data_IF_323446867217
#
_entry.id   IF_323446867217
#
_cell.length_a   1.000
_cell.length_b   1.000
_cell.length_c   1.000
_cell.angle_alpha   90.00
_cell.angle_beta   90.00
_cell.angle_gamma   90.00
#
_symmetry.space_group_name_H-M   'P 1'
#
loop_
_entity.id
_entity.type
_entity.pdbx_description
1 polymer ?
#
# COMPACT_ATOMS: atom_id res chain seq x y z
N UNK A 1 -1.05 -34.41 -14.22
CA UNK A 1 0.84 -35.13 -13.43
C UNK A 1 0.18 -35.38 -12.11
N UNK A 2 -0.88 -35.26 -10.89
CA UNK A 2 -1.00 -35.60 -9.95
C UNK A 2 -2.63 -35.97 -10.11
N UNK A 3 -3.03 -37.29 -9.89
CA UNK A 3 -4.21 -37.50 -9.92
C UNK A 3 -5.11 -37.11 -8.76
N UNK A 4 -4.16 -37.02 -7.52
CA UNK A 4 -4.49 -36.72 -6.31
C UNK A 4 -3.07 -35.91 -5.38
N UNK A 5 -3.94 -34.42 -4.83
CA UNK A 5 -3.00 -34.33 -4.04
C UNK A 5 -2.80 -34.74 -2.93
N UNK A 6 -1.25 -34.59 -1.88
CA UNK A 6 -1.43 -35.23 -0.56
C UNK A 6 -2.49 -34.36 0.41
N UNK A 7 -2.98 -34.91 1.17
CA UNK A 7 -3.93 -34.30 2.09
C UNK A 7 -3.45 -33.50 3.14
N UNK A 8 -2.07 -33.80 3.41
CA UNK A 8 -1.35 -33.14 4.61
C UNK A 8 -0.71 -32.04 4.17
N UNK A 9 -1.28 -30.61 4.11
CA UNK A 9 -0.91 -29.12 3.65
C UNK A 9 -0.08 -29.18 4.88
N UNK A 10 0.13 -29.09 5.74
CA UNK A 10 0.88 -28.70 7.07
C UNK A 10 1.90 -28.57 6.77
N UNK A 11 2.87 -29.59 6.60
CA UNK A 11 4.12 -30.17 6.05
C UNK A 11 4.74 -30.08 5.41
N UNK A 12 3.72 -29.94 4.03
CA UNK A 12 3.91 -29.09 2.65
C UNK A 12 4.13 -27.39 2.45
N UNK A 13 3.37 -26.77 3.74
CA UNK A 13 3.60 -25.34 4.22
C UNK A 13 5.04 -25.46 4.74
N UNK A 14 5.57 -26.61 5.87
CA UNK A 14 7.17 -26.45 6.17
C UNK A 14 7.74 -26.54 5.10
N UNK A 15 7.98 -27.46 4.41
CA UNK A 15 8.75 -27.91 3.25
C UNK A 15 8.74 -26.69 2.07
N UNK A 16 7.55 -26.10 2.09
CA UNK A 16 7.74 -24.70 1.25
C UNK A 16 8.46 -23.43 1.44
N UNK A 17 8.56 -23.18 3.50
CA UNK A 17 9.25 -22.53 3.71
C UNK A 17 10.87 -22.77 3.64
N UNK A 18 11.06 -24.07 4.13
CA UNK A 18 12.53 -24.41 4.33
C UNK A 18 12.89 -24.17 2.56
N UNK A 19 11.95 -24.67 1.59
CA UNK A 19 12.87 -24.89 -0.13
C UNK A 19 13.16 -23.27 0.06
N UNK A 20 12.37 -22.27 0.71
CA UNK A 20 12.09 -20.88 -0.05
C UNK A 20 13.46 -20.22 0.41
N UNK A 21 13.95 -21.00 1.89
CA UNK A 21 14.91 -20.01 2.40
C UNK A 21 16.10 -20.72 1.83
N UNK A 22 16.34 -22.25 1.58
CA UNK A 22 17.28 -22.93 1.11
C UNK A 22 17.53 -22.00 -0.59
N UNK A 23 16.68 -22.06 -0.96
CA UNK A 23 17.12 -21.25 -2.69
C UNK A 23 17.28 -20.09 -2.11
N UNK A 24 17.14 -18.99 -1.39
CA UNK A 24 17.65 -18.05 -0.91
C UNK A 24 18.99 -17.72 -0.62
N UNK A 25 19.38 -18.78 0.37
CA UNK A 25 20.87 -18.76 1.22
C UNK A 25 22.08 -19.15 0.27
N UNK A 26 21.60 -20.71 -0.25
CA UNK A 26 22.51 -21.80 -1.04
C UNK A 26 22.46 -21.80 -1.90
N UNK A 27 21.09 -21.54 -2.77
CA UNK A 27 20.38 -21.97 -4.30
C UNK A 27 20.22 -23.34 -4.77
N UNK A 28 19.95 -24.34 -3.57
CA UNK A 28 19.72 -25.46 -4.09
C UNK A 28 18.60 -25.67 -2.85
N UNK A 29 17.61 -27.27 -2.52
CA UNK A 29 16.82 -27.37 -2.32
C UNK A 29 16.79 -28.67 -1.37
N UNK A 30 18.21 -28.99 -0.82
CA UNK A 30 18.95 -29.76 -0.06
C UNK A 30 18.57 -30.11 1.16
N UNK A 31 18.20 -28.27 1.97
CA UNK A 31 17.40 -29.44 3.29
C UNK A 31 15.90 -29.07 3.29
N UNK A 32 15.44 -28.69 2.19
CA UNK A 32 14.24 -29.20 1.99
C UNK A 32 13.67 -30.84 1.77
N UNK A 33 14.79 -30.94 1.12
CA UNK A 33 14.66 -32.59 0.14
C UNK A 33 15.23 -33.46 1.42
N UNK A 34 15.80 -32.96 2.46
CA UNK A 34 16.19 -34.09 3.53
C UNK A 34 14.60 -33.38 4.87
N UNK A 35 14.27 -32.77 4.72
CA UNK A 35 12.73 -32.45 5.32
C UNK A 35 11.90 -33.48 4.78
N UNK A 36 11.89 -33.62 4.15
CA UNK A 36 10.83 -34.39 2.97
C UNK A 36 11.31 -35.83 3.10
N UNK A 37 12.29 -36.35 3.10
CA UNK A 37 13.00 -37.45 3.46
C UNK A 37 12.28 -38.20 4.40
N UNK A 38 12.71 -37.26 5.29
CA UNK A 38 12.11 -37.64 7.06
C UNK A 38 11.13 -37.96 7.68
N UNK A 39 9.84 -37.30 6.34
CA UNK A 39 8.47 -37.12 6.77
C UNK A 39 7.81 -37.93 5.50
N UNK A 40 7.73 -38.13 4.42
CA UNK A 40 7.60 -38.99 3.31
C UNK A 40 6.51 -39.58 3.48
N UNK A 41 6.04 -40.65 4.82
CA UNK A 41 5.25 -41.49 4.12
C UNK A 41 3.77 -40.32 5.05
N UNK A 42 3.91 -39.34 5.49
CA UNK A 42 2.96 -38.68 6.62
C UNK A 42 2.90 -37.25 5.04
N UNK A 43 3.74 -36.89 4.68
CA UNK A 43 4.07 -36.19 3.29
C UNK A 43 2.81 -36.93 2.08
N UNK A 44 3.25 -37.87 1.39
CA UNK A 44 2.46 -38.50 0.27
C UNK A 44 1.18 -39.00 0.72
N UNK A 45 0.74 -38.92 2.16
CA UNK A 45 -0.61 -39.36 2.32
C UNK A 45 -1.71 -38.84 1.62
N UNK A 46 -2.24 -39.29 0.99
CA UNK A 46 -3.46 -39.12 -0.43
C UNK A 46 -3.19 -39.61 -1.37
N UNK A 47 -2.02 -39.21 -1.70
CA UNK A 47 -1.31 -38.31 -3.06
C UNK A 47 -1.46 -39.83 -4.23
N UNK A 48 -2.22 -39.28 -4.97
CA UNK A 48 -1.76 -39.82 -6.17
C UNK A 48 -1.48 -39.55 -7.36
N UNK A 49 -0.13 -40.42 -7.88
CA UNK A 49 0.65 -39.75 -9.16
C UNK A 49 0.37 -40.49 -10.37
N UNK A 50 0.49 -39.74 -11.82
CA UNK A 50 0.47 -40.05 -12.52
C UNK A 50 1.59 -40.85 -13.34
N UNK A 51 2.72 -40.74 -12.98
CA UNK A 51 4.30 -41.09 -13.32
C UNK A 51 4.81 -41.04 -12.03
N UNK A 52 5.45 -41.85 -11.71
CA UNK A 52 6.34 -42.14 -10.41
C UNK A 52 7.58 -42.15 -10.76
N UNK A 53 8.20 -41.97 -11.93
CA UNK A 53 9.21 -42.09 -12.08
C UNK A 53 9.84 -40.78 -12.95
N UNK A 54 8.79 -39.62 -13.12
CA UNK A 54 9.26 -38.66 -13.16
C UNK A 54 9.55 -37.16 -11.97
N UNK A 55 10.71 -37.32 -12.10
CA UNK A 55 11.36 -36.05 -10.95
C UNK A 55 12.89 -36.23 -11.36
N UNK A 56 13.32 -34.91 -10.97
CA UNK A 56 14.74 -34.84 -11.41
C UNK A 56 15.97 -35.41 -10.06
N UNK A 57 16.79 -35.55 -10.81
CA UNK A 57 18.19 -36.12 -10.21
C UNK A 57 18.52 -35.79 -8.24
N UNK A 58 17.88 -34.92 -7.96
CA UNK A 58 17.97 -33.63 -6.58
C UNK A 58 17.04 -33.60 -6.25
N UNK A 59 15.94 -34.60 -6.62
CA UNK A 59 14.53 -35.01 -6.04
C UNK A 59 14.35 -36.36 -5.97
N UNK A 60 13.57 -37.08 -5.12
CA UNK A 60 13.16 -38.07 -4.44
C UNK A 60 12.20 -38.82 -4.30
N UNK A 61 10.82 -38.23 -5.41
CA UNK A 61 9.59 -38.45 -5.92
C UNK A 61 9.55 -37.53 -6.57
N UNK A 62 8.26 -38.36 -7.57
CA UNK A 62 7.26 -37.51 -8.59
C UNK A 62 6.59 -37.05 -7.83
N UNK A 63 5.95 -37.02 -6.52
CA UNK A 63 4.81 -36.07 -5.68
C UNK A 63 6.07 -34.77 -5.17
N UNK A 64 6.83 -35.37 -4.76
CA UNK A 64 8.37 -34.06 -4.48
C UNK A 64 8.06 -33.35 -5.56
N UNK A 65 8.28 -33.52 -6.84
CA UNK A 65 8.51 -32.79 -7.95
C UNK A 65 7.51 -31.96 -8.36
N UNK A 66 6.25 -32.87 -8.55
CA UNK A 66 5.07 -31.98 -8.80
C UNK A 66 4.46 -30.82 -8.00
N UNK A 67 5.20 -31.39 -6.07
CA UNK A 67 4.85 -30.08 -5.47
C UNK A 67 6.16 -28.73 -5.57
N UNK A 68 6.95 -29.35 -5.73
CA UNK A 68 8.09 -28.59 -6.73
C UNK A 68 7.53 -27.75 -7.45
N UNK A 69 7.13 -28.08 -8.52
CA UNK A 69 6.74 -27.26 -9.81
C UNK A 69 5.56 -26.13 -9.22
N UNK A 70 4.67 -26.59 -8.59
CA UNK A 70 3.45 -26.06 -7.92
C UNK A 70 4.43 -24.90 -6.95
N UNK A 71 5.00 -25.02 -6.04
CA UNK A 71 5.57 -23.93 -5.35
C UNK A 71 6.33 -23.27 -6.38
N UNK A 72 6.71 -23.70 -7.36
CA UNK A 72 7.91 -22.54 -7.92
C UNK A 72 6.89 -21.91 -9.30
N UNK A 73 5.75 -22.31 -9.55
CA UNK A 73 4.92 -21.72 -10.16
C UNK A 73 3.13 -22.03 -10.53
N UNK A 74 2.99 -21.64 -9.62
CA UNK A 74 1.29 -22.39 -8.92
C UNK A 74 0.83 -22.59 -10.74
N UNK A 75 0.37 -21.25 -11.50
CA UNK A 75 -0.06 -21.09 -12.61
C UNK A 75 0.22 -22.05 -13.61
N UNK A 76 1.82 -21.84 -13.67
CA UNK A 76 2.58 -22.28 -15.08
C UNK A 76 1.70 -23.91 -14.44
N UNK A 77 1.92 -24.59 -12.88
CA UNK A 77 1.70 -25.95 -12.94
C UNK A 77 0.28 -26.69 -13.33
N UNK A 78 -0.72 -26.05 -12.91
CA UNK A 78 -2.14 -26.06 -12.93
C UNK A 78 -2.46 -26.19 -14.74
N UNK A 79 -1.83 -24.89 -15.28
CA UNK A 79 -2.24 -24.78 -17.29
C UNK A 79 -1.64 -25.95 -17.48
N UNK A 80 -0.23 -26.23 -17.87
CA UNK A 80 0.97 -27.43 -18.56
C UNK A 80 0.78 -28.43 -17.70
N UNK A 81 0.83 -29.27 -16.46
CA UNK A 81 1.13 -30.19 -16.05
C UNK A 81 -0.53 -30.58 -15.67
N UNK A 82 -1.48 -30.16 -15.20
CA UNK A 82 -2.61 -30.68 -14.85
C UNK A 82 -3.53 -30.86 -15.62
N UNK A 83 -3.58 -29.84 -16.84
CA UNK A 83 -4.48 -29.96 -17.94
C UNK A 83 -5.93 -28.82 -17.03
N UNK A 84 -5.80 -28.54 -16.08
CA UNK A 84 -6.64 -27.93 -15.43
C UNK A 84 -6.34 -26.05 -15.26
N UNK A 85 -5.98 -25.65 -16.39
CA UNK A 85 -5.67 -24.01 -16.32
C UNK A 85 -6.48 -23.75 -14.92
N UNK A 86 -5.88 -23.20 -13.83
CA UNK A 86 -6.88 -22.61 -12.89
C UNK A 86 -7.52 -21.39 -13.85
N UNK A 87 -8.98 -20.80 -13.66
CA UNK A 87 -9.79 -20.24 -14.21
C UNK A 87 -8.72 -18.88 -13.68
N UNK A 88 -8.69 -18.19 -15.07
CA UNK A 88 -7.99 -16.49 -15.39
C UNK A 88 -8.49 -15.90 -13.69
N UNK A 89 -7.85 -15.73 -13.12
CA UNK A 89 -8.06 -14.73 -12.12
C UNK A 89 -7.75 -13.73 -12.47
N UNK A 90 -7.72 -13.17 -13.93
CA UNK A 90 -8.58 -11.73 -13.99
C UNK A 90 -9.34 -11.37 -13.73
N UNK A 91 -9.51 -11.05 -12.48
CA UNK A 91 -10.37 -9.88 -11.86
C UNK A 91 -10.91 -9.21 -13.38
N UNK A 92 -12.28 -9.54 -13.55
CA UNK A 92 -13.05 -8.73 -14.11
C UNK A 92 -13.17 -7.07 -14.03
N UNK A 93 -12.11 -6.89 -13.66
CA UNK A 93 -11.81 -5.29 -13.85
C UNK A 93 -10.17 -5.05 -14.34
N UNK A 94 -10.03 -4.45 -15.47
CA UNK A 94 -9.21 -3.86 -16.39
C UNK A 94 -7.76 -3.44 -15.04
N UNK A 95 -6.31 -4.48 -15.03
CA UNK A 95 -5.35 -3.87 -14.70
C UNK A 95 -4.87 -2.81 -14.84
N UNK A 96 -4.31 -1.80 -13.88
CA UNK A 96 -3.51 -0.52 -14.30
C UNK A 96 -2.16 -1.25 -15.01
N UNK A 97 -2.11 -0.25 -16.47
CA UNK A 97 -0.85 -1.33 -17.10
C UNK A 97 0.26 0.21 -17.06
N UNK A 98 1.85 0.18 -17.41
CA UNK A 98 2.40 0.90 -17.73
C UNK A 98 2.18 2.06 -18.08
N UNK A 99 1.55 1.40 -19.66
CA UNK A 99 0.98 2.32 -20.74
C UNK A 99 -0.24 3.28 -20.59
N UNK A 100 -0.98 2.94 -19.51
CA UNK A 100 -2.17 3.49 -19.27
C UNK A 100 -1.83 4.36 -18.23
N UNK A 101 -1.21 4.51 -17.34
CA UNK A 101 -0.66 5.47 -16.24
C UNK A 101 0.47 6.39 -17.10
N UNK A 102 1.06 6.05 -17.65
CA UNK A 102 2.18 7.52 -18.86
C UNK A 102 1.36 8.23 -19.76
N UNK A 103 0.28 7.78 -20.68
CA UNK A 103 -0.91 8.51 -21.29
C UNK A 103 -1.69 9.39 -20.09
N UNK A 104 -1.71 9.16 -18.77
CA UNK A 104 -2.80 9.56 -18.28
C UNK A 104 -2.43 11.46 -18.15
N UNK A 105 -2.01 11.57 -19.34
CA UNK A 105 -1.42 12.66 -19.23
C UNK A 105 -2.42 14.21 -19.26
N UNK A 106 -2.15 15.61 -18.35
CA UNK A 106 -3.54 16.28 -18.43
C UNK A 106 -2.68 17.25 -18.85
N UNK A 107 -1.81 17.92 -19.59
CA UNK A 107 -1.04 18.80 -20.55
C UNK A 107 -0.59 19.94 -19.50
N UNK A 108 -1.06 20.42 -18.55
CA UNK A 108 -0.36 20.99 -17.52
C UNK A 108 0.95 21.37 -16.79
N UNK A 109 1.68 22.29 -16.66
CA UNK A 109 2.99 22.37 -16.41
C UNK A 109 3.42 21.58 -15.04
N UNK A 110 4.63 21.45 -14.52
CA UNK A 110 4.74 21.12 -13.42
C UNK A 110 4.55 21.86 -12.16
N UNK A 111 4.48 21.38 -11.28
CA UNK A 111 3.77 22.17 -10.31
C UNK A 111 2.53 22.73 -10.34
N UNK A 112 1.43 22.91 -11.13
CA UNK A 112 0.44 23.61 -11.83
C UNK A 112 -0.26 23.07 -10.93
N UNK A 113 -1.35 23.70 -10.09
CA UNK A 113 -2.36 23.57 -9.29
C UNK A 113 -3.86 23.91 -10.48
N UNK A 114 -4.50 23.22 -10.40
CA UNK A 114 -5.83 23.07 -11.55
C UNK A 114 -6.92 24.20 -10.57
N UNK A 115 -7.65 24.99 -11.03
CA UNK A 115 -9.10 25.98 -10.12
C UNK A 115 -9.44 24.57 -9.26
N UNK A 116 -9.88 24.32 -9.84
CA UNK A 116 -11.16 23.43 -8.78
C UNK A 116 -9.96 22.22 -7.64
N UNK A 117 -8.84 22.56 -8.15
CA UNK A 117 -8.55 22.10 -6.47
C UNK A 117 -8.13 22.83 -5.25
N UNK A 118 -8.65 21.97 -4.26
CA UNK A 118 -8.32 23.21 -2.71
C UNK A 118 -7.49 22.67 -1.65
N UNK A 119 -6.89 21.20 -2.51
CA UNK A 119 -5.90 20.35 -1.28
C UNK A 119 -4.67 20.38 -2.08
N UNK A 120 -3.41 20.62 -0.91
CA UNK A 120 -2.51 19.28 -1.64
C UNK A 120 -2.29 18.86 -0.66
N UNK A 121 -1.21 17.78 -0.90
CA UNK A 121 -0.91 16.41 -0.03
C UNK A 121 0.23 16.71 -0.37
N UNK A 122 1.25 15.84 0.95
CA UNK A 122 2.67 15.29 0.66
C UNK A 122 2.72 14.04 0.80
N UNK A 123 3.39 12.95 0.69
CA UNK A 123 3.76 11.89 1.09
C UNK A 123 5.07 12.04 0.55
N UNK A 124 6.13 11.19 2.05
CA UNK A 124 7.52 10.74 2.37
C UNK A 124 7.37 9.15 2.49
N UNK A 125 8.21 8.60 1.66
CA UNK A 125 8.28 7.05 1.52
C UNK A 125 10.20 7.37 2.27
N UNK A 126 10.46 6.43 3.06
CA UNK A 126 11.67 6.50 3.52
C UNK A 126 12.16 5.06 3.60
N UNK A 127 13.48 4.80 2.72
CA UNK A 127 14.20 3.86 2.33
C UNK A 127 15.88 4.13 3.13
N UNK A 128 16.60 3.43 2.70
CA UNK A 128 17.84 3.28 3.49
C UNK A 128 18.72 4.61 2.61
N UNK A 129 18.67 4.43 1.42
CA UNK A 129 19.31 4.93 0.29
C UNK A 129 18.98 6.48 -0.27
N UNK A 130 17.46 6.64 0.08
CA UNK A 130 16.90 7.71 -0.64
C UNK A 130 15.29 7.86 0.44
N UNK A 131 14.92 8.77 -0.11
CA UNK A 131 13.50 9.74 0.66
C UNK A 131 12.51 9.59 -1.01
N UNK A 132 11.91 8.80 -1.09
CA UNK A 132 10.83 9.31 -2.20
C UNK A 132 9.83 9.99 -1.54
N UNK A 133 9.35 11.00 -2.62
CA UNK A 133 8.25 11.76 -2.62
C UNK A 133 7.58 11.97 -3.31
N UNK A 134 5.96 11.87 -3.00
CA UNK A 134 4.89 12.51 -4.19
C UNK A 134 4.28 13.79 -3.24
N UNK A 135 3.89 14.67 -4.44
CA UNK A 135 2.96 15.62 -4.10
C UNK A 135 1.77 16.12 -4.90
N UNK A 136 0.66 15.77 -4.46
CA UNK A 136 -0.76 15.77 -5.44
C UNK A 136 -1.69 17.05 -4.79
N UNK A 137 -2.19 17.17 -5.91
CA UNK A 137 -3.47 18.88 -5.69
C UNK A 137 -4.64 18.01 -5.74
N UNK A 138 -6.00 17.78 -4.99
CA UNK A 138 -7.03 17.30 -5.01
C UNK A 138 -7.87 18.27 -5.06
N UNK A 139 -8.89 17.74 -5.94
CA UNK A 139 -10.49 18.35 -5.44
C UNK A 139 -10.78 17.76 -4.48
N UNK A 140 -12.36 18.52 -4.04
CA UNK A 140 -13.11 17.62 -2.96
C UNK A 140 -13.65 15.62 -3.15
N UNK A 141 -13.73 16.00 -4.53
CA UNK A 141 -14.55 14.23 -4.87
C UNK A 141 -13.18 13.54 -5.37
N UNK A 142 -12.09 13.60 -4.79
CA UNK A 142 -10.80 12.83 -5.01
C UNK A 142 -10.38 12.98 -6.77
N UNK A 143 -10.68 13.90 -7.36
CA UNK A 143 -10.34 13.88 -8.64
C UNK A 143 -8.58 14.31 -8.25
N UNK A 144 -7.91 14.04 -8.93
CA UNK A 144 -6.81 14.10 -7.76
C UNK A 144 -5.71 14.60 -9.61
N UNK A 145 -5.06 15.44 -8.84
CA UNK A 145 -3.38 15.88 -9.80
C UNK A 145 -2.09 15.40 -9.46
N UNK A 146 -1.26 14.75 -9.61
CA UNK A 146 -0.12 14.58 -8.97
C UNK A 146 0.84 15.88 -10.05
N UNK A 147 0.90 16.51 -9.47
CA UNK A 147 1.92 17.61 -9.57
C UNK A 147 3.28 17.64 -9.23
N UNK A 148 3.58 17.12 -8.46
CA UNK A 148 5.75 16.63 -8.58
C UNK A 148 5.47 14.74 -7.73
N UNK A 149 6.86 14.61 -8.00
CA UNK A 149 7.37 13.04 -7.31
C UNK A 149 9.30 13.38 -7.73
N UNK A 150 9.43 12.83 -6.80
CA UNK A 150 10.71 12.15 -6.78
C UNK A 150 11.16 11.39 -5.87
N UNK A 151 12.56 11.98 -5.88
CA UNK A 151 13.67 11.05 -4.48
C UNK A 151 14.71 12.61 -4.23
N UNK A 152 14.89 12.12 -2.84
CA UNK A 152 15.55 12.99 -2.41
C UNK A 152 17.11 12.29 -1.50
N UNK A 153 17.95 12.51 -1.88
CA UNK A 153 18.77 13.20 -2.75
C UNK A 153 18.14 13.16 -3.99
N UNK A 154 18.61 14.02 -5.05
CA UNK A 154 18.26 14.44 -6.41
C UNK A 154 19.30 13.06 -6.77
N UNK A 155 18.94 11.87 -8.22
CA UNK A 155 19.41 11.27 -8.40
C UNK A 155 19.89 11.60 -9.87
N UNK A 156 19.75 12.98 -10.40
CA UNK A 156 20.18 13.98 -11.63
C UNK A 156 19.99 12.75 -13.04
N UNK A 157 19.10 11.94 -13.07
CA UNK A 157 18.92 10.88 -13.68
C UNK A 157 17.44 10.40 -13.67
N UNK A 158 17.03 10.64 -15.48
CA UNK A 158 15.50 10.07 -14.99
C UNK A 158 14.78 8.57 -14.92
N UNK A 159 16.49 7.37 -14.99
CA UNK A 159 15.49 6.39 -14.76
C UNK A 159 16.67 5.82 -13.41
N UNK A 160 16.50 5.22 -12.33
CA UNK A 160 17.38 4.63 -11.27
C UNK A 160 16.52 3.74 -10.00
N UNK A 161 16.88 2.94 -10.02
CA UNK A 161 16.61 2.03 -8.52
C UNK A 161 16.31 2.38 -7.36
N UNK A 162 16.41 2.06 -6.33
CA UNK A 162 17.72 2.15 -4.96
C UNK A 162 18.49 1.33 -4.65
N UNK A 163 19.24 0.06 -6.23
CA UNK A 163 19.71 -0.86 -5.49
C UNK A 163 21.26 0.21 -6.39
N UNK A 164 21.23 1.10 -7.20
CA UNK A 164 21.96 1.47 -7.94
C UNK A 164 22.18 3.39 -7.77
N UNK A 165 21.47 3.27 -6.17
CA UNK A 165 21.03 5.55 -6.07
C UNK A 165 22.14 6.22 -5.79
N UNK A 166 22.43 7.19 -6.45
CA UNK A 166 23.74 8.06 -6.83
C UNK A 166 23.65 9.49 -6.63
N UNK A 167 23.22 10.22 -5.87
CA UNK A 167 23.71 10.45 -4.46
C UNK A 167 22.68 9.84 -3.73
N UNK A 168 23.50 9.10 -2.22
CA UNK A 168 22.46 8.28 -1.66
C UNK A 168 22.42 9.48 0.08
N UNK A 169 21.40 8.99 0.65
CA UNK A 169 21.49 10.09 1.95
C UNK A 169 22.69 10.15 2.99
N UNK A 170 23.59 9.05 3.08
CA UNK A 170 24.72 8.90 3.33
C UNK A 170 25.43 9.81 2.51
N UNK A 171 25.81 9.97 1.51
CA UNK A 171 26.25 11.00 0.68
C UNK A 171 26.11 12.48 0.92
N UNK A 172 25.40 12.87 1.03
CA UNK A 172 25.19 14.23 1.27
C UNK A 172 25.09 14.32 3.00
N UNK A 173 24.92 13.37 4.27
CA UNK A 173 25.50 13.36 5.45
C UNK A 173 26.46 12.46 5.84
N UNK A 174 27.98 12.84 5.49
CA UNK A 174 28.58 11.71 5.24
C UNK A 174 29.19 11.66 7.14
N UNK A 175 29.06 12.35 7.62
CA UNK A 175 28.97 12.16 9.21
C UNK A 175 28.60 11.89 10.49
N UNK A 176 26.96 11.63 9.43
CA UNK A 176 26.00 11.51 10.53
C UNK A 176 25.65 9.65 10.19
N UNK A 177 25.35 9.17 11.16
CA UNK A 177 24.90 7.40 11.69
C UNK A 177 24.44 7.47 10.12
N UNK A 178 23.08 6.48 9.94
CA UNK A 178 21.40 6.35 9.31
C UNK A 178 20.95 6.51 9.44
N UNK A 179 20.42 7.17 11.04
CA UNK A 179 19.48 7.56 11.66
C UNK A 179 19.50 9.32 11.66
N UNK A 180 20.58 10.01 11.40
CA UNK A 180 21.31 11.10 11.09
C UNK A 180 21.08 11.61 10.17
N UNK A 181 21.36 10.48 8.86
CA UNK A 181 21.29 10.91 7.53
C UNK A 181 19.96 11.41 7.17
N UNK A 182 18.69 10.17 7.64
CA UNK A 182 17.54 10.28 7.52
C UNK A 182 16.69 11.38 8.10
N UNK A 183 17.10 11.86 9.09
CA UNK A 183 16.53 13.55 10.20
C UNK A 183 17.15 14.10 9.26
N UNK A 184 18.54 14.25 8.92
CA UNK A 184 18.33 15.50 7.92
C UNK A 184 18.48 15.99 6.44
N UNK A 185 18.10 14.47 6.04
CA UNK A 185 17.11 14.76 4.60
C UNK A 185 15.67 14.57 4.99
N UNK A 186 14.77 14.40 5.68
CA UNK A 186 13.59 14.67 5.95
C UNK A 186 13.71 16.40 6.16
N UNK A 187 14.72 16.76 6.90
CA UNK A 187 15.11 18.18 7.26
C UNK A 187 14.49 19.14 6.29
N UNK A 188 15.65 18.88 4.68
CA UNK A 188 15.52 19.71 3.89
C UNK A 188 14.99 19.29 3.02
N UNK A 189 14.14 18.19 3.28
CA UNK A 189 12.89 17.43 1.95
C UNK A 189 11.59 18.95 2.33
N UNK A 190 11.34 18.35 4.03
CA UNK A 190 10.04 19.66 3.77
C UNK A 190 10.45 20.71 4.06
N UNK A 191 11.48 20.58 4.60
CA UNK A 191 11.89 22.78 4.45
C UNK A 191 11.73 23.24 2.99
N UNK A 192 11.96 22.55 2.45
CA UNK A 192 12.08 23.06 0.39
C UNK A 192 10.17 22.72 0.35
N UNK A 193 9.84 21.89 0.46
CA UNK A 193 8.10 21.56 -0.27
C UNK A 193 7.24 22.54 0.96
N UNK A 194 7.10 22.36 2.38
CA UNK A 194 6.43 23.06 3.34
C UNK A 194 6.45 24.16 3.67
N UNK A 195 7.84 25.03 2.88
CA UNK A 195 7.68 25.88 2.99
C UNK A 195 7.38 26.69 1.79
N UNK A 196 7.13 26.51 0.63
CA UNK A 196 6.38 26.24 -0.95
C UNK A 196 5.05 26.79 -0.65
N UNK A 197 4.94 27.54 -1.28
CA UNK A 197 3.51 28.04 -2.13
C UNK A 197 3.54 27.97 -3.21
N UNK A 198 1.90 27.01 -3.79
CA UNK A 198 1.63 26.92 -5.03
C UNK A 198 0.60 27.43 -5.82
N UNK A 199 1.24 28.14 -6.87
CA UNK A 199 -0.10 28.59 -7.51
C UNK A 199 -0.97 28.34 -8.11
N UNK A 200 -1.87 28.49 -7.63
CA UNK A 200 -3.22 27.64 -8.73
C UNK A 200 -3.79 28.96 -10.02
N UNK A 201 -4.51 28.37 -10.89
CA UNK A 201 -4.57 28.70 -12.14
C UNK A 201 -4.76 29.88 -12.21
N UNK A 202 -6.05 30.53 -10.67
CA UNK A 202 -6.78 31.71 -10.36
C UNK A 202 -5.85 32.92 -9.75
N UNK A 203 -4.51 32.22 -9.53
CA UNK A 203 -3.36 32.68 -8.84
C UNK A 203 -4.14 32.77 -7.14
N UNK A 204 -4.46 31.69 -6.68
CA UNK A 204 -4.28 31.70 -5.61
C UNK A 204 -3.68 31.16 -4.84
N UNK A 205 -2.51 31.27 -4.15
CA UNK A 205 -1.53 30.67 -3.43
C UNK A 205 -1.84 29.69 -2.51
N UNK A 206 -1.56 28.46 -2.49
CA UNK A 206 -1.91 27.54 -1.80
C UNK A 206 -0.74 26.77 -1.25
N UNK A 207 -0.80 26.10 0.22
CA UNK A 207 0.14 25.54 0.54
C UNK A 207 -0.57 23.86 0.88
N UNK A 208 1.17 23.07 1.21
CA UNK A 208 0.30 21.61 1.35
C UNK A 208 0.02 21.60 3.14
N UNK A 209 -1.35 21.37 2.97
CA UNK A 209 -2.05 20.68 3.86
C UNK A 209 -1.97 19.76 4.83
N UNK A 210 -1.61 18.83 4.81
CA UNK A 210 -0.68 17.59 5.31
C UNK A 210 0.18 16.67 4.32
N UNK A 211 1.16 16.41 5.44
CA UNK A 211 2.08 15.61 5.12
C UNK A 211 2.31 14.54 6.10
N UNK A 212 2.45 13.11 5.28
CA UNK A 212 2.56 11.78 5.79
C UNK A 212 4.08 11.53 5.78
N UNK A 213 4.66 10.71 6.63
CA UNK A 213 5.86 10.18 6.43
C UNK A 213 5.87 8.38 6.85
N UNK A 214 6.12 8.10 5.84
CA UNK A 214 6.05 6.34 6.34
C UNK A 214 6.86 5.92 7.33
N UNK A 215 6.16 5.27 8.30
CA UNK A 215 7.52 4.47 9.65
C UNK A 215 6.80 3.39 9.43
N UNK A 216 7.15 2.27 8.74
CA UNK A 216 7.13 1.02 8.44
C UNK A 216 8.25 0.14 8.90
N UNK A 217 9.57 0.89 8.08
CA UNK A 217 10.48 0.46 8.42
C UNK A 217 11.05 0.72 9.67
N UNK A 218 11.34 -0.17 10.46
CA UNK A 218 11.56 -0.40 12.00
C UNK A 218 12.81 0.32 12.41
N UNK A 219 13.80 0.40 11.41
CA UNK A 219 15.12 1.26 11.63
C UNK A 219 15.23 3.03 11.64
N UNK A 220 14.20 3.00 11.05
CA UNK A 220 13.55 4.87 10.74
C UNK A 220 12.47 4.81 11.90
N UNK A 221 11.80 4.16 12.31
CA UNK A 221 10.63 4.50 13.03
C UNK A 221 10.79 5.40 13.93
N UNK A 222 11.68 5.54 14.90
CA UNK A 222 11.60 6.13 15.90
C UNK A 222 11.79 7.20 15.44
N UNK A 223 12.87 7.29 14.66
CA UNK A 223 13.35 8.84 14.13
C UNK A 223 12.51 9.51 13.33
N UNK A 224 11.52 9.02 12.55
CA UNK A 224 10.19 9.59 12.31
C UNK A 224 9.52 9.79 13.02
N UNK A 225 9.17 9.33 14.53
CA UNK A 225 8.56 9.71 15.10
C UNK A 225 9.00 11.38 16.18
N UNK A 226 10.29 11.24 16.15
CA UNK A 226 11.36 12.45 16.98
C UNK A 226 11.38 13.16 16.11
N UNK A 227 11.07 13.27 14.89
CA UNK A 227 11.41 14.35 13.23
C UNK A 227 10.30 14.74 13.97
N UNK A 228 8.88 14.64 13.60
CA UNK A 228 7.35 14.81 13.35
C UNK A 228 7.03 15.60 14.14
N UNK A 229 7.87 15.16 15.47
CA UNK A 229 7.28 15.55 17.12
C UNK A 229 8.10 17.42 17.25
N UNK A 230 9.57 16.96 16.51
CA UNK A 230 9.99 17.91 16.77
C UNK A 230 10.57 19.19 15.23
N UNK A 231 10.02 19.12 14.42
CA UNK A 231 9.86 19.49 13.19
C UNK A 231 9.10 20.79 13.15
N UNK A 232 9.44 22.20 12.61
CA UNK A 232 8.73 23.40 12.52
C UNK A 232 7.49 23.28 11.74
N UNK A 233 6.63 22.34 11.58
CA UNK A 233 5.68 21.76 11.30
C UNK A 233 5.04 20.77 11.39
N UNK A 234 5.01 20.58 12.56
CA UNK A 234 4.75 19.86 13.67
C UNK A 234 2.55 19.64 13.56
N UNK A 235 2.47 20.54 13.13
CA UNK A 235 1.31 20.55 12.81
C UNK A 235 0.34 19.93 11.23
N UNK A 236 1.48 20.08 10.69
CA UNK A 236 0.82 19.53 9.40
C UNK A 236 1.76 18.12 9.22
N UNK A 237 2.94 17.78 9.43
CA UNK A 237 3.47 16.75 9.30
C UNK A 237 2.76 15.72 9.85
N UNK A 238 2.91 14.40 10.05
CA UNK A 238 2.19 13.00 10.82
C UNK A 238 2.98 11.62 10.43
N UNK A 239 4.02 10.81 11.22
CA UNK A 239 4.21 9.53 11.22
C UNK A 239 2.55 8.57 10.32
N UNK A 240 2.70 8.06 9.87
CA UNK A 240 2.43 6.97 9.04
C UNK A 240 2.73 5.33 9.23
N UNK A 241 1.61 4.30 9.49
CA UNK A 241 1.71 3.35 8.89
C UNK A 241 0.40 2.30 8.20
N UNK A 242 1.22 2.05 6.87
CA UNK A 242 0.34 1.54 6.37
C UNK A 242 0.22 0.12 6.63
N UNK A 243 -1.39 -0.48 6.70
CA UNK A 243 -1.73 -1.79 7.60
C UNK A 243 -2.37 -3.04 6.55
N UNK A 244 -1.41 -4.22 6.30
CA UNK A 244 -2.17 -5.11 5.55
C UNK A 244 -3.20 -5.74 6.43
N UNK A 245 -4.36 -5.62 5.61
CA UNK A 245 -5.66 -6.08 6.24
C UNK A 245 -6.30 -7.14 5.13
N UNK A 246 -6.38 -8.46 5.12
CA UNK A 246 -6.39 -9.61 4.28
C UNK A 246 -8.11 -9.68 4.38
N UNK A 247 -8.42 -10.72 4.13
CA UNK A 247 -9.80 -11.24 3.95
C UNK A 247 -10.02 -12.21 5.46
N UNK A 248 -9.27 -12.63 6.34
CA UNK A 248 -9.38 -12.85 7.57
C UNK A 248 -9.30 -11.91 8.49
N UNK A 249 -8.76 -10.92 8.20
CA UNK A 249 -8.56 -9.65 9.28
C UNK A 249 -9.86 -8.53 9.61
N UNK A 250 -10.04 -8.42 10.96
CA UNK A 250 -11.17 -7.04 10.76
C UNK A 250 -10.49 -5.84 10.21
N UNK A 251 -11.89 -5.12 9.08
CA UNK A 251 -11.42 -3.95 8.25
C UNK A 251 -11.44 -2.62 9.29
N UNK A 252 -10.31 -1.94 8.84
CA UNK A 252 -10.54 -0.84 10.11
C UNK A 252 -11.96 -0.01 10.17
N UNK A 253 -12.91 -0.24 9.34
CA UNK A 253 -14.36 0.49 9.32
C UNK A 253 -15.50 0.09 10.37
N UNK A 254 -14.75 -1.02 10.49
CA UNK A 254 -15.17 -2.01 12.15
C UNK A 254 -14.79 -1.73 13.18
N UNK A 255 -13.71 -0.52 13.40
CA UNK A 255 -13.07 -0.61 14.17
C UNK A 255 -13.18 -0.17 15.66
N UNK A 256 -13.86 -0.23 17.24
CA UNK A 256 -14.56 0.39 18.21
C UNK A 256 -13.81 1.90 17.89
N UNK A 257 -14.40 2.78 17.68
CA UNK A 257 -14.31 4.12 18.39
C UNK A 257 -14.02 4.35 19.88
N UNK A 258 -12.42 4.55 20.24
CA UNK A 258 -11.98 4.73 21.45
C UNK A 258 -12.02 6.53 21.74
N UNK A 259 -12.63 6.64 22.95
CA UNK A 259 -12.40 8.17 23.04
C UNK A 259 -11.21 8.88 22.83
N UNK A 260 -10.77 10.13 22.09
CA UNK A 260 -9.85 10.80 21.50
C UNK A 260 -9.29 10.18 20.31
N UNK A 261 -9.98 9.05 19.68
CA UNK A 261 -9.86 8.44 18.42
C UNK A 261 -10.77 9.13 16.88
N UNK A 262 -9.50 9.53 16.31
CA UNK A 262 -10.01 10.43 14.83
C UNK A 262 -10.01 8.47 13.93
N UNK A 263 -10.84 8.86 13.13
CA UNK A 263 -11.30 7.76 12.15
C UNK A 263 -12.21 8.60 10.99
N UNK A 264 -11.77 7.87 9.66
CA UNK A 264 -11.97 8.41 8.66
C UNK A 264 -12.08 7.20 7.26
N UNK A 265 -12.32 7.47 6.20
CA UNK A 265 -12.33 6.43 5.39
C UNK A 265 -11.40 5.72 5.43
N UNK A 266 -11.42 4.52 5.84
CA UNK A 266 -10.26 3.27 5.93
C UNK A 266 -9.06 4.02 6.20
N UNK A 267 -8.86 4.76 7.35
CA UNK A 267 -7.74 5.12 7.97
C UNK A 267 -8.48 5.41 9.29
N UNK A 268 -7.40 5.01 10.53
CA UNK A 268 -7.56 5.77 12.08
C UNK A 268 -6.19 6.51 12.36
N UNK A 269 -6.46 7.58 13.27
CA UNK A 269 -5.81 8.31 14.03
C UNK A 269 -5.70 7.89 15.69
N UNK A 270 -5.42 6.98 16.23
CA UNK A 270 -5.42 6.54 17.53
C UNK A 270 -5.15 7.82 18.68
N UNK A 271 -5.90 7.76 19.75
CA UNK A 271 -5.18 8.85 20.50
C UNK A 271 -4.11 7.94 20.74
N UNK A 272 -2.95 9.30 21.68
CA UNK A 272 -1.81 9.39 21.94
C UNK A 272 -1.93 7.92 23.38
N UNK A 273 -1.39 6.80 23.22
CA UNK A 273 -1.35 5.98 23.92
C UNK A 273 0.58 5.30 24.42
N UNK A 274 0.86 5.35 25.57
CA UNK A 274 1.83 4.49 26.14
C UNK A 274 3.25 6.00 25.85
N UNK A 275 4.13 5.33 25.48
CA UNK A 275 5.29 5.87 25.32
C UNK A 275 5.94 6.94 24.41
N UNK A 276 4.56 7.18 23.12
CA UNK A 276 4.87 7.59 22.08
C UNK A 276 4.55 8.68 22.16
N UNK A 277 4.73 10.38 22.09
CA UNK A 277 4.38 11.54 22.77
C UNK A 277 3.16 11.70 21.76
N UNK A 278 2.99 11.63 20.41
CA UNK A 278 2.36 12.10 18.97
C UNK A 278 1.39 11.17 18.59
N UNK A 279 0.63 11.43 18.14
CA UNK A 279 -0.27 10.86 17.25
C UNK A 279 0.49 9.79 15.85
N UNK A 280 -0.01 9.40 15.71
CA UNK A 280 0.21 8.64 13.67
C UNK A 280 -0.91 8.39 13.15
N UNK A 281 -1.26 7.61 12.12
CA UNK A 281 -2.07 7.18 11.18
C UNK A 281 -2.07 6.44 10.88
N UNK A 282 -2.93 5.20 10.67
CA UNK A 282 -2.82 4.35 10.35
C UNK A 282 -4.09 3.82 9.17
N UNK A 283 -3.79 2.98 7.91
CA UNK A 283 -4.19 3.27 6.52
C UNK A 283 -4.70 1.92 6.93
N UNK A 284 -5.90 1.18 5.50
CA UNK A 284 -5.85 -0.17 5.05
C UNK A 284 -4.90 0.24 3.66
N UNK A 285 -3.84 -0.15 3.56
CA UNK A 285 -2.94 -0.33 2.39
C UNK A 285 -3.53 -0.99 1.01
N UNK A 286 -4.46 -2.45 1.24
CA UNK A 286 -4.67 -2.77 0.36
C UNK A 286 -5.66 -2.31 -0.14
N UNK A 287 -6.96 -1.48 0.59
CA UNK A 287 -7.69 -0.71 0.21
C UNK A 287 -7.47 0.25 -0.79
N UNK A 288 -6.44 1.07 -0.40
CA UNK A 288 -6.12 2.65 -0.64
C UNK A 288 -5.01 2.15 -1.52
N UNK A 289 -4.39 0.97 -2.76
CA UNK A 289 -4.08 0.98 -3.59
C UNK A 289 -5.12 0.54 -4.62
N UNK A 290 -5.64 0.07 -3.91
CA UNK A 290 -6.99 -0.08 -4.82
C UNK A 290 -8.20 0.93 -5.41
N UNK A 291 -7.95 1.49 -4.66
CA UNK A 291 -8.84 2.89 -4.88
C UNK A 291 -7.90 3.72 -5.85
N UNK A 292 -6.55 3.93 -5.23
CA UNK A 292 -5.77 4.63 -6.30
C UNK A 292 -6.04 3.81 -7.40
N UNK A 293 -5.91 3.32 -7.77
CA UNK A 293 -5.79 2.16 -9.19
C UNK A 293 -7.20 2.63 -9.82
N UNK A 294 -8.20 2.47 -9.28
CA UNK A 294 -9.34 2.69 -10.06
C UNK A 294 -9.55 3.97 -10.28
N UNK A 295 -8.85 5.18 -9.49
CA UNK A 295 -8.59 6.57 -9.47
C UNK A 295 -7.70 6.94 -11.57
N UNK A 296 -6.89 5.94 -11.10
CA UNK A 296 -6.07 5.87 -12.73
C UNK A 296 -6.75 5.20 -13.70
N UNK A 297 -7.70 4.74 -13.31
CA UNK A 297 -8.68 4.06 -14.72
C UNK A 297 -9.70 4.58 -15.02
N UNK A 298 -10.37 5.71 -14.02
CA UNK A 298 -11.35 6.74 -14.56
C UNK A 298 -10.81 7.69 -15.53
N UNK A 299 -11.50 7.23 -16.77
CA UNK A 299 -11.55 8.50 -17.99
C UNK A 299 -11.10 10.06 -17.57
N UNK A 300 -10.22 10.84 -18.41
CA UNK A 300 -9.81 11.75 -18.31
C UNK A 300 -10.94 12.75 -18.17
N UNK A 301 -10.85 13.54 -17.40
CA UNK A 301 -12.53 14.37 -17.47
C UNK A 301 -13.28 13.92 -16.91
N UNK A 302 -13.62 12.89 -16.04
CA UNK A 302 -14.55 12.19 -15.33
C UNK A 302 -14.27 12.34 -14.01
N UNK A 303 -15.01 12.48 -12.93
CA UNK A 303 -14.83 12.83 -11.48
C UNK A 303 -14.28 11.56 -10.98
N UNK A 304 -13.15 12.01 -10.11
CA UNK A 304 -12.51 10.94 -8.94
C UNK A 304 -11.12 10.90 -10.41
N UNK A 305 -10.82 11.22 -11.60
CA UNK A 305 -9.62 10.80 -12.22
C UNK A 305 -8.67 11.40 -11.52
N UNK A 306 -7.74 10.39 -11.45
CA UNK A 306 -6.20 11.07 -10.84
C UNK A 306 -5.26 10.80 -12.53
N UNK A 307 -4.78 12.05 -12.52
CA UNK A 307 -3.63 12.35 -13.83
C UNK A 307 -2.08 12.61 -12.96
N UNK A 308 -1.23 12.63 -14.44
CA UNK A 308 0.00 13.09 -14.36
C UNK A 308 0.00 14.82 -15.06
N UNK A 309 1.19 15.29 -14.88
CA UNK A 309 0.95 16.77 -15.26
C UNK A 309 1.98 16.37 -16.65
N UNK A 310 2.51 17.41 -17.47
CA UNK A 310 3.28 17.57 -18.86
C UNK A 310 2.41 16.65 -19.64
N UNK A 311 3.61 16.23 -20.94
CA UNK A 311 2.80 16.10 -22.53
C UNK A 311 3.98 14.97 -22.86
N UNK A 312 4.90 14.51 -21.97
CA UNK A 312 5.78 13.67 -22.23
C UNK A 312 5.56 12.77 -21.56
N UNK A 313 4.91 11.03 -22.13
CA UNK A 313 4.99 10.09 -21.40
C UNK A 313 6.51 9.32 -21.00
N UNK A 314 7.17 9.75 -21.57
CA UNK A 314 8.68 9.08 -20.94
C UNK A 314 9.10 9.54 -20.31
N UNK A 315 8.81 10.85 -19.75
CA UNK A 315 9.25 11.33 -17.84
C UNK A 315 8.53 10.88 -17.39
N UNK A 316 7.66 10.28 -17.06
CA UNK A 316 6.66 9.34 -16.63
C UNK A 316 6.80 7.57 -16.35
N UNK A 317 8.21 7.29 -17.12
CA UNK A 317 8.06 5.81 -17.36
C UNK A 317 8.71 5.07 -15.85
N UNK A 318 9.38 5.14 -15.33
CA UNK A 318 10.13 5.18 -13.87
C UNK A 318 8.63 4.87 -12.69
N UNK A 319 8.04 6.30 -13.06
CA UNK A 319 7.29 6.48 -12.14
C UNK A 319 6.13 5.51 -12.66
N UNK A 320 5.44 5.07 -13.63
CA UNK A 320 4.52 3.91 -14.14
C UNK A 320 5.06 2.57 -13.57
N UNK A 321 6.46 2.32 -13.50
CA UNK A 321 6.62 1.44 -13.63
C UNK A 321 6.56 1.07 -11.77
N UNK A 322 7.12 1.74 -11.06
CA UNK A 322 6.57 1.74 -9.52
C UNK A 322 5.09 1.67 -9.08
N UNK A 323 4.46 2.49 -9.75
CA UNK A 323 3.01 2.35 -9.76
C UNK A 323 2.03 0.92 -9.67
N UNK A 324 2.96 -0.39 -10.94
CA UNK A 324 2.79 -1.40 -11.40
C UNK A 324 3.24 -2.68 -10.77
N UNK A 325 4.53 -2.07 -10.54
CA UNK A 325 5.41 -3.30 -9.30
C UNK A 325 4.66 -4.42 -9.03
N UNK A 326 3.45 -3.79 -8.25
CA UNK A 326 2.57 -4.73 -7.54
C UNK A 326 0.94 -5.15 -8.24
N UNK A 327 0.47 -6.37 -7.91
CA UNK A 327 -0.12 -6.55 -8.90
C UNK A 327 -1.46 -6.96 -7.58
N UNK A 328 -3.12 -6.77 -8.08
CA UNK A 328 -4.13 -7.64 -7.13
C UNK A 328 -4.42 -8.71 -7.53
N UNK A 329 -4.37 -9.07 -6.34
CA UNK A 329 -4.79 -10.65 -6.04
C UNK A 329 -6.49 -10.34 -5.01
N UNK A 330 -7.78 -10.94 -5.88
CA UNK A 330 -8.68 -11.29 -5.50
C UNK A 330 -9.07 -12.50 -4.31
N UNK A 331 -9.08 -12.11 -2.91
CA UNK A 331 -9.11 -13.14 -2.04
C UNK A 331 -10.28 -13.08 -1.11
N UNK A 332 -10.56 -14.29 -1.19
CA UNK A 332 -11.98 -14.51 -0.41
C UNK A 332 -11.41 -15.58 1.37
N UNK A 333 -12.22 -14.78 1.99
CA UNK A 333 -12.04 -15.33 3.81
C UNK A 333 -13.15 -14.71 4.45
N UNK A 334 -13.59 -15.48 4.96
CA UNK A 334 -14.76 -15.06 6.15
C UNK A 334 -16.09 -14.52 5.61
N UNK A 335 -16.43 -15.01 3.92
CA UNK A 335 -17.54 -14.47 3.43
C UNK A 335 -17.27 -13.13 3.11
N UNK A 336 -16.30 -12.31 3.15
CA UNK A 336 -15.44 -11.05 2.18
C UNK A 336 -14.67 -11.37 0.92
N UNK A 337 -14.82 -10.70 0.22
CA UNK A 337 -13.83 -10.22 -1.09
C UNK A 337 -13.02 -8.99 -0.55
N UNK A 338 -11.61 -9.16 -0.39
CA UNK A 338 -10.69 -8.67 -0.47
C UNK A 338 -9.54 -8.33 -1.36
N UNK A 339 -9.12 -7.31 -1.98
CA UNK A 339 -8.03 -7.15 -3.09
C UNK A 339 -6.56 -7.44 -2.00
N UNK A 340 -5.89 -8.30 -2.12
CA UNK A 340 -4.88 -8.05 -1.50
C UNK A 340 -4.02 -8.36 -2.85
N UNK A 341 -2.91 -6.96 -2.33
CA UNK A 341 -1.48 -6.65 -3.03
C UNK A 341 -0.32 -6.95 -3.03
N UNK A 342 0.13 -7.69 -4.04
CA UNK A 342 1.35 -8.92 -4.11
C UNK A 342 2.71 -8.20 -4.87
N UNK A 343 3.72 -8.15 -4.44
CA UNK A 343 4.61 -7.60 -5.60
C UNK A 343 4.90 -8.84 -6.54
N UNK A 344 5.44 -8.18 -7.75
CA UNK A 344 5.19 -8.54 -8.63
C UNK A 344 7.15 -9.66 -9.33
N UNK A 345 7.24 -10.39 -10.06
CA UNK A 345 8.26 -11.46 -9.72
C UNK A 345 9.14 -10.45 -10.33
N UNK A 346 9.13 -9.74 -10.84
CA UNK A 346 10.21 -8.48 -11.68
C UNK A 346 11.06 -7.33 -9.98
N UNK A 347 10.53 -7.65 -9.06
CA UNK A 347 10.94 -6.92 -8.01
C UNK A 347 11.31 -5.29 -7.76
N UNK A 348 10.27 -5.02 -9.09
CA UNK A 348 10.71 -3.60 -8.94
C UNK A 348 10.46 -2.43 -7.79
N UNK A 349 10.83 -1.29 -7.84
CA UNK A 349 10.66 -0.79 -6.45
C UNK A 349 9.49 0.11 -6.73
N UNK A 350 8.27 -0.33 -5.45
CA UNK A 350 7.16 0.33 -5.46
C UNK A 350 6.57 1.35 -4.91
N UNK A 351 7.88 2.43 -3.87
CA UNK A 351 7.58 3.26 -3.01
C UNK A 351 7.01 4.64 -3.68
N UNK A 352 6.73 4.91 -5.03
CA UNK A 352 5.68 5.87 -5.69
C UNK A 352 4.31 5.44 -5.58
N UNK A 353 4.83 4.25 -5.57
CA UNK A 353 2.75 3.62 -5.54
C UNK A 353 2.33 4.06 -3.97
N UNK A 354 3.19 3.81 -2.89
CA UNK A 354 2.92 3.85 -1.67
C UNK A 354 2.70 5.42 -1.47
N UNK A 355 3.80 6.38 -1.81
CA UNK A 355 3.42 7.75 -1.91
C UNK A 355 2.29 8.66 -2.53
N UNK A 356 1.73 7.78 -4.05
CA UNK A 356 0.64 7.96 -4.12
C UNK A 356 -0.56 8.08 -3.16
N UNK A 357 -0.68 6.43 -2.71
CA UNK A 357 -1.44 5.81 -1.86
C UNK A 357 -1.44 6.54 -0.51
N UNK A 358 -0.43 7.32 0.00
CA UNK A 358 -0.42 8.17 1.00
C UNK A 358 -0.79 9.39 1.12
N UNK A 359 -0.62 10.10 0.07
CA UNK A 359 -1.33 11.14 -0.21
C UNK A 359 -2.89 11.40 -0.48
N UNK A 360 -3.55 10.11 -1.19
CA UNK A 360 -5.06 10.00 -0.84
C UNK A 360 -5.29 9.83 0.61
N UNK A 361 -4.63 9.31 0.98
CA UNK A 361 -5.23 9.02 2.65
C UNK A 361 -4.96 10.34 3.76
N UNK A 362 -3.99 11.11 3.07
CA UNK A 362 -3.88 12.51 3.71
C UNK A 362 -5.21 13.39 2.86
N UNK A 363 -5.35 13.39 1.96
CA UNK A 363 -6.24 14.29 1.23
C UNK A 363 -7.92 13.72 1.98
N UNK A 364 -7.74 12.31 2.23
CA UNK A 364 -8.82 12.09 3.07
C UNK A 364 -9.37 12.52 4.32
N UNK A 365 -8.04 12.83 4.84
CA UNK A 365 -7.85 13.29 6.50
C UNK A 365 -8.39 14.71 6.33
N UNK A 366 -8.01 15.41 5.11
CA UNK A 366 -8.34 16.47 5.07
C UNK A 366 -9.84 17.04 4.14
N UNK A 367 -9.95 16.22 4.08
CA UNK A 367 -12.30 16.03 4.35
C UNK A 367 -12.21 15.93 2.68
N UNK A 368 -11.32 15.11 1.39
CA UNK A 368 -11.61 14.79 0.20
C UNK A 368 -12.43 13.74 0.32
N UNK A 369 -14.09 13.34 0.00
CA UNK A 369 -14.90 12.35 -0.04
C UNK A 369 -15.26 12.00 -1.30
N UNK A 370 -14.72 10.82 -1.83
CA UNK A 370 -15.50 10.35 -3.20
C UNK A 370 -17.17 9.85 -2.96
N UNK A 371 -17.76 10.78 -3.50
CA UNK A 371 -19.41 10.89 -3.66
C UNK A 371 -20.37 9.44 -3.81
N UNK A 372 -20.85 9.04 -2.30
CA UNK A 372 -21.12 7.36 -2.39
C UNK A 372 -20.00 6.52 -1.54
N UNK A 373 -19.08 7.20 -0.88
CA UNK A 373 -18.51 6.36 -0.22
C UNK A 373 -18.48 7.25 0.94
N UNK A 374 -19.25 7.58 1.58
CA UNK A 374 -19.62 8.61 2.66
C UNK A 374 -19.46 7.80 3.85
N UNK A 375 -18.17 7.32 4.59
CA UNK A 375 -18.36 6.32 5.76
C UNK A 375 -19.23 7.31 7.17
N UNK A 376 -19.60 8.32 6.99
CA UNK A 376 -21.00 9.52 7.67
C UNK A 376 -21.70 8.96 7.48
N UNK A 377 -22.26 8.00 7.80
CA UNK A 377 -23.99 7.96 7.56
C UNK A 377 -24.40 9.47 8.96
N UNK A 378 -25.12 10.10 8.03
CA UNK A 378 -25.43 11.24 9.04
C UNK A 378 -26.09 10.66 10.11
N UNK A 379 -25.52 11.11 11.55
CA UNK A 379 -25.79 10.86 12.87
C UNK A 379 -27.69 11.18 13.10
N UNK A 380 -28.56 9.84 12.89
CA UNK A 380 -29.58 10.25 13.02
C UNK A 380 -29.92 11.18 13.97
N UNK A 381 -29.89 12.93 13.78
CA UNK A 381 -30.16 13.71 14.62
C UNK A 381 -30.81 13.29 16.02
N UNK A 382 -30.21 13.09 17.28
CA UNK A 382 -30.63 12.52 18.33
C UNK A 382 -32.06 13.65 18.37
N UNK A 383 -33.20 13.10 18.51
CA UNK A 383 -34.30 14.14 18.61
C UNK A 383 -34.06 14.76 19.96
N UNK A 384 -33.98 15.88 19.72
CA UNK A 384 -33.86 16.76 21.51
C UNK A 384 -35.04 16.54 22.49
N UNK A 385 -35.06 15.40 22.68
CA UNK A 385 -36.02 15.05 23.82
C UNK A 385 -36.45 15.97 24.94
N UNK A 386 -36.88 16.68 24.76
CA UNK A 386 -37.05 18.05 25.77
C UNK A 386 -37.51 17.32 27.26
N UNK A 387 -36.67 17.72 28.22
CA UNK A 387 -36.92 17.27 29.51
C UNK A 387 -38.30 17.10 29.96
N UNK A 388 -39.31 17.78 29.59
CA UNK A 388 -40.71 18.35 29.94
C UNK A 388 -41.65 17.03 29.01
N UNK A 389 -41.10 16.51 27.87
CA UNK A 389 -41.52 14.65 27.71
C UNK A 389 -40.93 13.96 28.19
N UNK A 390 -40.01 13.59 28.93
CA UNK A 390 -39.54 12.78 29.85
C UNK A 390 -40.39 12.56 31.16
N UNK A 391 -40.58 14.15 31.61
CA UNK A 391 -41.02 14.22 32.96
C UNK A 391 -42.43 13.68 33.24
N UNK A 392 -43.49 14.54 31.80
CA UNK A 392 -44.66 13.76 30.89
C UNK A 392 -45.04 12.06 31.07
N UNK A 393 -44.08 11.38 30.21
CA UNK A 393 -43.84 10.22 30.09
C UNK A 393 -44.05 9.14 31.03
N UNK A 394 -43.32 9.75 32.48
CA UNK A 394 -42.98 9.10 33.83
C UNK A 394 -43.49 9.07 34.76
N UNK A 395 -44.48 10.16 34.53
CA UNK A 395 -46.01 10.32 35.32
C UNK A 395 -47.36 9.76 34.23
N UNK A 396 -46.80 9.21 33.75
CA UNK A 396 -47.97 8.47 32.64
C UNK A 396 -47.65 7.06 33.24
N UNK A 397 -46.78 6.95 33.60
CA UNK A 397 -46.01 5.22 34.05
C UNK A 397 -46.44 4.92 35.48
N UNK A 398 -46.51 6.16 36.15
CA UNK A 398 -47.07 5.95 37.45
C UNK A 398 -48.49 5.91 37.84
N UNK A 399 -49.31 6.17 37.03
CA UNK A 399 -50.45 6.21 36.92
C UNK A 399 -51.54 5.09 36.28
N UNK A 400 -50.75 4.07 36.08
CA UNK A 400 -51.20 2.80 35.28
C UNK A 400 -50.45 1.87 36.50
#
# INVERSE_FOLDING_TARGET
MLYKFPSNTKLWDEYADLRAEGLRCSGDIHEATEFYEAHRAEMDEGAEVAWAERYNHDEISAIQHAMNLKLQDEVAFWAEYQNEPLPEDLGSEEQLSIDGVIHKLNGRGHLDVPVGCNRITMFVDIQKALLFYVVCAWEDDFTGYVIDYGAYPDQRRRYFSLADANPTLQSVSPRDGIEGSIYTGLEKLTGDYLGREFVRDDGAMMKIERCLVDANWGASTDVVYQFCRQSKYSNIILPSHGRYIGASSKPMSEYKKAVGDRIGHNWRMPNVAGKRAIRHVLFDTNYWKTFIHSRFLVSMGDRGCLSLWGREPEAHLLFAEHLTAEYRVKTEGRGRKVDEWKMRPENNDNHWLDGVVGCAVAASMCGAVLPGTDSQKPSKAKTRLKLSELQKQRKKTENL
#
